data_IF_973003251857
#
_entry.id   IF_973003251857
#
_cell.length_a   1.000
_cell.length_b   1.000
_cell.length_c   1.000
_cell.angle_alpha   90.00
_cell.angle_beta   90.00
_cell.angle_gamma   90.00
#
_symmetry.space_group_name_H-M   'P 1'
#
loop_
_entity.id
_entity.type
_entity.pdbx_description
1 polymer ?
#
# COMPACT_ATOMS: atom_id res chain seq x y z
N UNK A 1 -5.27 -7.56 -20.75
CA UNK A 1 -6.90 -6.76 -21.02
C UNK A 1 -7.43 -6.61 -19.83
N UNK A 2 -7.69 -5.22 -19.13
CA UNK A 2 -8.27 -4.66 -17.87
C UNK A 2 -9.44 -5.99 -17.60
N UNK A 3 -9.31 -6.50 -16.24
CA UNK A 3 -11.40 -7.06 -16.10
C UNK A 3 -11.65 -5.99 -15.37
N UNK A 4 -12.94 -6.04 -16.05
CA UNK A 4 -13.54 -5.00 -15.76
C UNK A 4 -14.41 -5.08 -14.15
N UNK A 5 -14.46 -4.26 -13.67
CA UNK A 5 -15.40 -4.26 -12.07
C UNK A 5 -16.48 -4.90 -11.84
N UNK A 6 -17.23 -5.44 -12.79
CA UNK A 6 -18.16 -6.21 -12.95
C UNK A 6 -18.17 -7.61 -12.76
N UNK A 7 -16.95 -8.03 -13.29
CA UNK A 7 -16.55 -9.44 -13.43
C UNK A 7 -15.96 -9.54 -12.05
N UNK A 8 -15.12 -8.48 -11.62
CA UNK A 8 -14.99 -9.01 -10.14
C UNK A 8 -16.01 -9.05 -9.03
N UNK A 9 -17.04 -8.16 -9.00
CA UNK A 9 -18.08 -8.30 -8.22
C UNK A 9 -19.02 -9.63 -8.88
N UNK A 10 -18.97 -9.96 -9.71
CA UNK A 10 -19.63 -11.55 -10.01
C UNK A 10 -18.69 -12.48 -9.52
N UNK A 11 -17.28 -12.79 -9.27
CA UNK A 11 -16.48 -13.88 -8.64
C UNK A 11 -16.88 -13.68 -7.43
N UNK A 12 -16.29 -12.48 -6.65
CA UNK A 12 -16.49 -12.22 -5.34
C UNK A 12 -18.21 -12.53 -4.61
N UNK A 13 -19.23 -12.22 -5.76
CA UNK A 13 -20.69 -12.73 -4.98
C UNK A 13 -21.29 -13.92 -4.87
N UNK A 14 -20.05 -15.59 -5.63
CA UNK A 14 -20.37 -16.60 -6.00
C UNK A 14 -21.64 -16.97 -4.74
N UNK A 15 -22.44 -17.85 -4.75
CA UNK A 15 -23.46 -18.58 -4.00
C UNK A 15 -22.77 -19.20 -2.93
N UNK A 16 -21.92 -20.59 -3.01
CA UNK A 16 -21.20 -21.16 -2.52
C UNK A 16 -19.50 -20.85 -2.27
N UNK A 17 -18.50 -20.63 -3.36
CA UNK A 17 -17.48 -21.14 -3.59
C UNK A 17 -16.68 -20.13 -4.52
N UNK A 18 -15.57 -19.21 -3.68
CA UNK A 18 -14.82 -17.97 -4.89
C UNK A 18 -13.65 -18.77 -5.72
N UNK A 19 -14.18 -18.43 -6.97
CA UNK A 19 -12.84 -19.09 -7.73
C UNK A 19 -12.05 -18.61 -7.67
N UNK A 20 -10.96 -19.13 -6.78
CA UNK A 20 -9.59 -18.15 -6.39
C UNK A 20 -8.94 -18.31 -7.31
N UNK A 21 -8.78 -19.07 -8.03
CA UNK A 21 -7.78 -19.37 -9.58
C UNK A 21 -8.35 -18.32 -10.89
N UNK A 22 -9.28 -18.44 -11.10
CA UNK A 22 -9.79 -17.19 -11.70
C UNK A 22 -9.14 -15.45 -11.40
N UNK A 23 -9.47 -15.06 -9.78
CA UNK A 23 -9.23 -14.11 -8.86
C UNK A 23 -7.76 -14.22 -9.90
N UNK A 24 -6.82 -15.05 -9.23
CA UNK A 24 -5.32 -15.25 -9.29
C UNK A 24 -4.81 -14.75 -10.75
N UNK A 25 -6.08 -15.10 -11.82
CA UNK A 25 -5.43 -14.92 -13.20
C UNK A 25 -5.80 -13.24 -13.67
N UNK A 26 -6.92 -12.99 -12.97
CA UNK A 26 -7.62 -11.81 -12.94
C UNK A 26 -6.18 -10.47 -12.51
N UNK A 27 -6.28 -11.11 -11.55
CA UNK A 27 -5.32 -10.03 -10.44
C UNK A 27 -3.68 -10.23 -10.71
N UNK A 28 -3.15 -10.60 -12.07
CA UNK A 28 -2.24 -10.89 -12.56
C UNK A 28 -1.76 -9.65 -13.70
N UNK A 29 -3.08 -9.09 -13.95
CA UNK A 29 -3.52 -8.16 -14.81
C UNK A 29 -4.06 -6.47 -14.56
N UNK A 30 -3.77 -6.86 -13.04
CA UNK A 30 -4.60 -5.80 -12.02
C UNK A 30 -5.71 -5.87 -11.56
N UNK A 31 -5.94 -5.07 -10.05
CA UNK A 31 -7.10 -5.53 -9.75
C UNK A 31 -7.85 -3.80 -9.63
N UNK A 32 -9.34 -4.31 -9.61
CA UNK A 32 -10.22 -2.59 -9.16
C UNK A 32 -9.85 -2.31 -8.28
N UNK A 33 -9.61 -1.28 -8.04
CA UNK A 33 -9.57 -0.47 -6.52
C UNK A 33 -10.37 -0.65 -5.56
N UNK A 34 -11.64 -0.55 -6.19
CA UNK A 34 -13.00 -0.98 -5.03
C UNK A 34 -12.54 -2.29 -4.26
N UNK A 35 -11.98 -3.24 -5.17
CA UNK A 35 -12.28 -4.95 -4.65
C UNK A 35 -10.77 -5.15 -4.24
N UNK A 36 -10.04 -4.13 -4.54
CA UNK A 36 -8.55 -5.02 -4.38
C UNK A 36 -7.87 -5.19 -2.87
N UNK A 37 -8.86 -4.71 -1.90
CA UNK A 37 -8.74 -4.75 -0.19
C UNK A 37 -9.33 -6.42 -0.18
N UNK A 38 -10.15 -6.71 -0.59
CA UNK A 38 -11.24 -7.94 -0.55
C UNK A 38 -10.30 -9.07 -1.26
N UNK A 39 -9.74 -8.80 -2.37
CA UNK A 39 -9.30 -9.50 -3.57
C UNK A 39 -7.95 -10.48 -3.07
N UNK A 40 -6.76 -9.28 -1.94
CA UNK A 40 -5.37 -9.67 -1.48
C UNK A 40 -6.06 -10.74 -0.66
N UNK A 41 -6.99 -10.47 -0.06
CA UNK A 41 -7.61 -11.58 1.57
C UNK A 41 -8.10 -12.92 0.89
N UNK A 42 -8.09 -12.78 -0.15
CA UNK A 42 -8.77 -14.02 -0.77
C UNK A 42 -7.16 -14.73 -1.42
N UNK A 43 -6.26 -13.77 -2.12
CA UNK A 43 -5.04 -14.45 -2.53
C UNK A 43 -4.28 -14.70 -1.53
N UNK A 44 -3.96 -14.47 -0.35
CA UNK A 44 -3.51 -14.92 1.05
C UNK A 44 -4.20 -15.81 1.52
N UNK A 45 -4.73 -16.29 1.48
CA UNK A 45 -5.54 -17.49 1.97
C UNK A 45 -6.16 -16.77 3.69
N UNK A 46 -6.58 -15.92 3.57
CA UNK A 46 -7.45 -15.19 4.53
C UNK A 46 -8.71 -15.50 4.38
N UNK A 47 -9.36 -14.99 3.90
CA UNK A 47 -10.76 -15.36 3.14
C UNK A 47 -10.57 -16.60 3.11
N UNK A 48 -12.19 -17.63 3.50
CA UNK A 48 -11.95 -19.23 2.93
C UNK A 48 -12.70 -19.00 1.68
N UNK A 49 -12.61 -19.63 0.63
CA UNK A 49 -12.98 -19.78 -0.42
C UNK A 49 -14.34 -20.28 -0.56
N UNK A 50 -14.59 -21.18 0.26
CA UNK A 50 -16.14 -21.83 0.94
C UNK A 50 -16.79 -20.69 1.90
N UNK A 51 -17.89 -20.21 0.94
CA UNK A 51 -18.94 -19.18 1.83
C UNK A 51 -19.24 -19.22 3.03
N UNK A 52 -19.59 -20.90 2.79
CA UNK A 52 -20.39 -21.17 3.91
C UNK A 52 -19.77 -20.74 5.33
N UNK A 53 -18.63 -21.44 5.55
CA UNK A 53 -17.33 -21.24 6.55
C UNK A 53 -16.83 -19.93 6.97
N UNK A 54 -16.68 -18.88 6.07
CA UNK A 54 -15.97 -17.76 5.82
C UNK A 54 -16.49 -16.70 6.97
N UNK A 55 -17.68 -16.64 7.19
CA UNK A 55 -18.19 -15.86 7.90
C UNK A 55 -17.36 -16.01 9.89
N UNK A 56 -18.07 -17.36 10.18
CA UNK A 56 -17.32 -18.11 11.03
C UNK A 56 -15.99 -18.32 11.55
N UNK A 57 -14.96 -18.43 10.44
CA UNK A 57 -13.73 -18.12 10.39
C UNK A 57 -13.29 -16.72 10.82
N UNK A 58 -13.87 -15.93 10.03
CA UNK A 58 -13.05 -14.42 10.23
C UNK A 58 -13.52 -13.80 11.25
N UNK A 59 -14.84 -14.24 12.25
CA UNK A 59 -15.08 -13.73 13.54
C UNK A 59 -14.36 -14.43 14.27
N UNK A 60 -13.84 -15.42 14.41
CA UNK A 60 -12.90 -16.29 15.03
C UNK A 60 -11.66 -15.37 14.89
N UNK A 61 -11.20 -15.07 13.66
CA UNK A 61 -9.64 -14.04 13.76
C UNK A 61 -10.18 -13.35 13.91
N UNK A 62 -11.04 -11.99 13.92
CA UNK A 62 -11.29 -10.85 14.34
C UNK A 62 -11.04 -11.15 16.45
N UNK A 63 -12.30 -12.05 16.33
CA UNK A 63 -11.59 -12.34 17.94
C UNK A 63 -10.44 -12.53 18.73
N UNK A 64 -9.10 -13.56 17.56
CA UNK A 64 -8.20 -13.58 17.73
C UNK A 64 -7.09 -12.23 17.88
N UNK A 65 -8.01 -11.41 17.13
CA UNK A 65 -7.34 -10.15 16.81
C UNK A 65 -7.45 -9.46 18.07
N UNK A 66 -9.12 -9.01 18.51
CA UNK A 66 -9.30 -8.24 19.65
C UNK A 66 -8.48 -8.47 20.86
N UNK A 67 -7.96 -9.71 21.07
CA UNK A 67 -7.40 -10.44 21.98
C UNK A 67 -5.97 -10.15 22.45
N UNK A 68 -5.30 -9.82 21.27
CA UNK A 68 -4.09 -9.04 21.37
C UNK A 68 -3.81 -7.88 21.56
N UNK A 69 -2.73 -7.62 23.19
CA UNK A 69 -2.11 -6.22 23.02
C UNK A 69 -1.68 -5.72 21.97
N UNK A 70 -2.01 -4.17 22.21
CA UNK A 70 -1.19 -2.97 20.88
C UNK A 70 0.38 -2.85 21.20
N UNK A 71 0.39 -2.56 22.55
CA UNK A 71 0.94 -1.75 23.41
C UNK A 71 2.42 -3.02 23.24
N UNK A 72 3.48 -1.74 23.05
CA UNK A 72 4.95 -2.36 22.62
C UNK A 72 5.87 -1.65 23.32
N UNK A 73 6.93 -2.18 23.67
CA UNK A 73 8.50 -0.87 24.58
C UNK A 73 8.21 0.10 23.77
N UNK A 74 8.58 0.79 24.52
CA UNK A 74 8.63 2.58 23.81
C UNK A 74 9.73 2.82 22.95
N UNK A 75 10.54 2.34 22.89
CA UNK A 75 11.79 2.62 21.85
C UNK A 75 11.41 1.73 20.75
N UNK A 76 10.52 1.00 20.60
CA UNK A 76 9.76 -0.10 18.94
C UNK A 76 8.56 1.24 18.63
N UNK A 77 8.26 1.89 19.57
CA UNK A 77 7.19 2.84 19.48
C UNK A 77 7.17 3.66 18.93
N UNK A 78 8.41 4.39 19.10
CA UNK A 78 9.05 5.89 18.80
C UNK A 78 9.93 5.53 17.50
N UNK A 79 10.37 4.50 17.14
CA UNK A 79 10.88 3.83 16.33
C UNK A 79 10.23 3.64 14.88
N UNK A 80 8.76 3.19 14.95
CA UNK A 80 7.55 2.59 14.00
C UNK A 80 7.08 4.18 13.80
N UNK A 81 6.52 5.35 14.74
CA UNK A 81 5.51 6.24 14.26
C UNK A 81 6.67 7.32 13.68
N UNK A 82 8.16 7.21 14.42
CA UNK A 82 9.09 8.11 13.08
C UNK A 82 9.50 7.88 12.22
N UNK A 83 9.64 6.67 11.80
CA UNK A 83 9.29 5.96 10.60
C UNK A 83 7.93 6.22 9.74
N UNK A 84 6.75 5.93 10.09
CA UNK A 84 5.64 5.95 9.42
C UNK A 84 5.04 7.12 9.34
N UNK A 85 5.74 8.47 10.23
CA UNK A 85 5.59 9.95 10.03
C UNK A 85 6.65 10.46 8.63
N UNK A 86 7.92 10.15 8.56
CA UNK A 86 8.29 10.40 7.22
C UNK A 86 7.86 9.50 6.11
N UNK A 87 7.24 8.22 6.52
CA UNK A 87 7.02 7.86 4.82
C UNK A 87 5.32 8.61 4.65
N UNK A 88 4.31 8.59 5.52
CA UNK A 88 3.33 9.10 5.27
C UNK A 88 3.85 10.39 4.80
N UNK A 89 4.77 12.00 5.14
CA UNK A 89 5.05 12.88 4.83
C UNK A 89 5.58 12.88 3.01
N UNK A 90 6.46 12.03 2.78
CA UNK A 90 6.73 11.94 1.62
C UNK A 90 5.59 11.15 0.73
N UNK A 91 5.54 10.20 0.87
CA UNK A 91 4.54 9.54 -0.18
C UNK A 91 2.85 10.21 0.07
N UNK A 92 2.51 10.31 0.62
CA UNK A 92 0.95 11.15 1.08
C UNK A 92 0.75 12.42 0.69
N UNK A 93 1.65 13.31 0.48
CA UNK A 93 1.70 14.75 0.28
C UNK A 93 2.13 15.22 -1.24
N UNK A 94 3.05 14.67 -1.89
CA UNK A 94 3.32 15.07 -2.95
C UNK A 94 2.60 14.31 -4.13
N UNK A 95 3.01 14.60 -5.39
CA UNK A 95 2.48 13.93 -6.93
C UNK A 95 1.87 12.26 -6.97
N UNK A 96 2.65 11.67 -6.22
CA UNK A 96 2.43 10.12 -6.21
C UNK A 96 0.63 10.40 -5.69
N UNK A 97 0.16 11.26 -4.93
CA UNK A 97 -1.25 11.59 -4.54
C UNK A 97 -1.88 11.35 -5.42
N UNK A 98 -1.84 12.05 -6.77
CA UNK A 98 -3.06 12.20 -7.75
C UNK A 98 -3.16 11.10 -8.29
N UNK A 99 -1.85 10.15 -8.65
CA UNK A 99 -2.40 8.31 -9.28
C UNK A 99 -3.16 7.49 -8.22
N UNK A 100 -3.01 7.99 -6.66
CA UNK A 100 -3.74 6.96 -5.97
C UNK A 100 -5.08 7.43 -6.09
N UNK A 101 -5.66 9.13 -5.96
CA UNK A 101 -6.72 9.48 -6.27
C UNK A 101 -7.63 8.94 -7.62
N UNK A 102 -6.66 9.32 -8.32
CA UNK A 102 -7.32 8.59 -9.97
C UNK A 102 -7.52 7.61 -9.93
N UNK A 103 -6.62 6.24 -9.30
CA UNK A 103 -7.49 5.11 -9.54
C UNK A 103 -7.95 4.46 -8.39
N UNK A 104 -8.53 5.29 -7.40
CA UNK A 104 -9.57 5.22 -6.30
C UNK A 104 -11.02 6.05 -7.00
N UNK A 105 -11.04 6.80 -7.73
CA UNK A 105 -11.83 7.41 -8.48
C UNK A 105 -12.45 7.62 -9.47
N UNK A 106 -11.43 6.80 -10.07
CA UNK A 106 -12.14 7.21 -12.26
C UNK A 106 -12.79 6.12 -12.27
N UNK A 107 -13.75 5.02 -11.14
CA UNK A 107 -14.56 4.09 -11.62
C UNK A 107 -16.08 4.87 -11.32
N UNK A 108 -15.62 6.20 -10.60
CA UNK A 108 -16.92 7.11 -10.59
C UNK A 108 -17.98 7.68 -11.35
N UNK A 109 -17.35 7.75 -12.82
CA UNK A 109 -18.04 7.89 -13.86
C UNK A 109 -18.78 7.04 -14.52
N UNK A 110 -19.15 6.60 -14.06
CA UNK A 110 -20.74 5.74 -14.90
C UNK A 110 -21.42 7.08 -15.46
N UNK A 111 -21.13 7.20 -17.15
CA UNK A 111 -22.43 8.01 -17.24
C UNK A 111 -23.83 7.61 -18.66
N UNK A 112 -24.24 7.53 -18.00
CA UNK A 112 -25.20 6.84 -19.30
C UNK A 112 -25.26 7.59 -20.83
N UNK A 113 -25.57 7.22 -21.62
CA UNK A 113 -25.86 7.53 -23.43
C UNK A 113 -26.29 8.64 -23.26
N UNK A 114 -25.97 9.57 -24.36
CA UNK A 114 -26.57 10.47 -24.95
C UNK A 114 -25.83 10.78 -26.47
N UNK A 115 -26.53 10.96 -27.34
CA UNK A 115 -26.06 10.59 -29.16
C UNK A 115 -25.27 11.64 -29.31
N UNK A 116 -24.31 11.50 -29.91
CA UNK A 116 -23.65 12.05 -31.37
C UNK A 116 -24.78 13.48 -31.92
N UNK A 117 -24.30 14.84 -32.18
CA UNK A 117 -24.34 15.43 -33.20
C UNK A 117 -23.00 16.05 -33.89
N UNK A 118 -22.72 16.06 -34.77
CA UNK A 118 -21.29 16.45 -35.71
C UNK A 118 -21.68 18.01 -35.98
N UNK A 119 -20.62 18.83 -35.95
CA UNK A 119 -21.15 20.41 -37.18
C UNK A 119 -19.75 21.07 -37.25
N UNK A 120 -19.14 20.97 -38.32
CA UNK A 120 -18.08 21.44 -38.82
C UNK A 120 -17.86 22.81 -38.62
N UNK A 121 -17.18 23.89 -38.96
CA UNK A 121 -17.18 25.34 -39.19
C UNK A 121 -16.24 25.90 -39.22
N UNK A 122 -15.15 26.15 -40.49
CA UNK A 122 -13.81 26.60 -40.44
C UNK A 122 -13.73 28.66 -40.20
N UNK A 123 -12.67 29.23 -40.05
CA UNK A 123 -12.57 30.63 -40.87
C UNK A 123 -12.23 31.69 -40.04
N UNK A 124 -10.79 31.82 -40.03
CA UNK A 124 -10.46 33.06 -39.89
C UNK A 124 -10.46 34.60 -39.58
N UNK A 125 -9.70 35.28 -39.13
CA UNK A 125 -8.89 36.62 -39.16
C UNK A 125 -9.81 37.95 -38.11
N UNK A 126 -9.30 38.60 -37.84
CA UNK A 126 -7.94 39.41 -37.59
C UNK A 126 -7.65 40.40 -37.38
N UNK A 127 -6.35 40.87 -36.47
CA UNK A 127 -6.17 42.62 -35.83
C UNK A 127 -7.08 42.99 -35.00
N UNK A 128 -6.14 43.80 -33.98
CA UNK A 128 -5.15 44.52 -34.14
C UNK A 128 -5.24 45.27 -32.92
N UNK A 129 -4.26 46.23 -32.30
CA UNK A 129 -3.94 47.60 -31.16
C UNK A 129 -4.38 47.17 -29.73
N UNK A 130 -3.13 47.20 -29.52
CA UNK A 130 -1.95 48.31 -29.14
C UNK A 130 -2.06 48.97 -27.69
N UNK A 131 -1.35 48.47 -27.43
CA UNK A 131 -0.70 49.96 -25.73
C UNK A 131 -2.01 50.00 -24.58
N UNK A 132 -1.26 49.60 -23.43
CA UNK A 132 -0.66 50.38 -22.50
C UNK A 132 -0.21 50.60 -21.30
N UNK A 133 1.29 50.62 -21.02
CA UNK A 133 2.11 50.55 -20.00
C UNK A 133 1.36 50.96 -18.69
N UNK A 134 1.26 50.81 -17.35
CA UNK A 134 1.92 52.12 -16.05
C UNK A 134 2.03 50.88 -15.41
N UNK A 135 3.64 51.12 -14.59
CA UNK A 135 3.93 51.01 -13.14
C UNK A 135 3.57 51.63 -11.93
N UNK A 136 3.42 50.97 -10.71
CA UNK A 136 2.86 51.51 -9.49
C UNK A 136 3.67 50.34 -8.32
N UNK A 137 4.00 51.07 -7.41
CA UNK A 137 4.97 49.83 -6.64
C UNK A 137 4.62 50.51 -4.76
N UNK A 138 4.41 49.78 -4.30
CA UNK A 138 4.43 49.59 -2.47
C UNK A 138 3.77 50.70 -2.05
N UNK A 139 2.90 50.06 -0.65
CA UNK A 139 3.65 49.96 0.39
C UNK A 139 2.21 48.97 1.25
N UNK A 140 2.80 48.18 2.84
CA UNK A 140 2.15 47.95 3.52
C UNK A 140 1.58 49.32 4.68
N UNK A 141 1.02 48.89 5.58
CA UNK A 141 0.98 48.99 7.03
C UNK A 141 0.06 48.30 7.83
N UNK A 142 0.65 47.58 9.08
CA UNK A 142 0.51 47.85 10.59
C UNK A 142 -0.98 47.30 11.12
N UNK A 143 -0.92 46.48 12.33
CA UNK A 143 -1.83 46.84 13.42
C UNK A 143 -1.39 48.10 14.32
N UNK A 144 -2.00 48.15 15.81
CA UNK A 144 -3.78 47.53 16.26
C UNK A 144 -4.37 48.92 17.35
N UNK A 145 -5.13 48.82 18.18
CA UNK A 145 -4.97 48.27 19.84
C UNK A 145 -6.25 47.67 19.94
N UNK A 146 -6.26 46.79 21.29
CA UNK A 146 -7.83 46.48 22.19
C UNK A 146 -8.25 47.36 23.17
N UNK A 147 -9.28 46.85 23.24
CA UNK A 147 -9.13 47.09 24.38
C UNK A 147 -10.63 46.78 25.51
N UNK A 148 -10.93 45.88 26.72
CA UNK A 148 -11.43 45.91 27.46
C UNK A 148 -13.24 45.61 27.88
N UNK A 149 -14.49 44.75 28.13
CA UNK A 149 -14.26 44.49 29.61
C UNK A 149 -15.53 43.71 29.40
N UNK A 150 -15.98 42.55 30.49
CA UNK A 150 -17.22 42.45 31.16
C UNK A 150 -17.37 41.17 32.12
N UNK A 151 -17.19 41.29 33.18
CA UNK A 151 -17.20 39.93 34.27
C UNK A 151 -18.78 39.64 34.52
N UNK A 152 -18.84 38.34 34.71
CA UNK A 152 -19.79 37.96 35.94
C UNK A 152 -20.32 36.40 35.85
N UNK A 153 -20.52 35.84 36.87
CA UNK A 153 -19.71 35.42 38.25
C UNK A 153 -20.39 34.21 38.57
N UNK A 154 -19.69 33.42 39.41
CA UNK A 154 -20.89 32.54 40.45
C UNK A 154 -20.78 31.02 40.42
N UNK A 155 -20.27 29.89 40.77
CA UNK A 155 -19.94 28.74 41.79
C UNK A 155 -21.37 28.15 41.75
N UNK A 156 -21.52 26.25 41.81
CA UNK A 156 -21.78 25.64 42.83
C UNK A 156 -21.21 24.89 42.48
N UNK A 157 -20.39 24.09 43.33
CA UNK A 157 -20.95 22.62 44.14
C UNK A 157 -20.81 21.11 43.94
N UNK A 158 -19.92 20.29 43.87
CA UNK A 158 -19.71 18.90 44.42
C UNK A 158 -20.91 17.98 43.14
N UNK A 159 -19.93 16.72 43.03
CA UNK A 159 -20.39 15.72 43.15
C UNK A 159 -19.66 14.51 41.84
N UNK A 160 -18.68 13.73 42.12
CA UNK A 160 -18.25 12.58 41.47
C UNK A 160 -19.16 11.38 41.13
N UNK A 161 -19.08 11.12 39.82
CA UNK A 161 -19.31 9.60 40.05
C UNK A 161 -18.28 8.62 39.13
N UNK A 162 -17.96 7.07 39.53
CA UNK A 162 -17.51 5.98 38.92
C UNK A 162 -18.38 5.21 37.95
N UNK A 163 -17.58 4.48 36.86
CA UNK A 163 -18.49 4.17 35.64
C UNK A 163 -19.12 3.24 36.37
N UNK A 164 -20.07 3.11 35.35
CA UNK A 164 -21.38 2.09 34.91
C UNK A 164 -21.25 1.73 33.15
N UNK A 165 -21.17 0.85 33.50
CA UNK A 165 -21.46 0.08 31.82
C UNK A 165 -22.58 0.65 31.58
N UNK A 166 -22.21 0.91 30.21
CA UNK A 166 -23.46 0.23 28.78
C UNK A 166 -22.94 0.88 27.60
N UNK A 167 -22.71 -0.31 26.72
CA UNK A 167 -22.87 0.34 25.18
C UNK A 167 -24.23 0.65 24.73
N UNK A 168 -24.17 1.86 24.88
CA UNK A 168 -25.87 2.26 24.27
C UNK A 168 -25.22 2.97 22.50
N UNK A 169 -25.81 2.65 21.31
CA UNK A 169 -26.38 2.89 20.34
C UNK A 169 -25.52 4.20 20.17
N UNK A 170 -24.48 4.42 19.00
CA UNK A 170 -24.82 5.73 18.13
C UNK A 170 -25.06 5.15 16.87
N UNK A 171 -26.31 4.99 16.53
CA UNK A 171 -27.05 5.34 15.03
C UNK A 171 -26.60 6.78 15.04
N UNK A 172 -26.31 7.36 13.48
CA UNK A 172 -26.65 8.59 12.94
C UNK A 172 -26.11 8.30 11.47
N UNK A 173 -27.32 7.36 10.36
CA UNK A 173 -27.68 8.07 9.14
C UNK A 173 -26.29 8.25 8.29
N UNK A 174 -26.60 6.91 7.10
CA UNK A 174 -26.43 6.88 5.61
C UNK A 174 -27.87 6.33 5.16
N UNK A 175 -28.32 7.32 4.22
CA UNK A 175 -29.51 6.88 3.45
C UNK A 175 -29.03 7.02 2.14
N UNK A 176 -29.16 5.76 1.79
CA UNK A 176 -28.99 5.15 0.63
C UNK A 176 -30.87 4.69 0.70
N UNK A 177 -31.42 5.43 -0.63
CA UNK A 177 -32.76 4.76 -1.20
C UNK A 177 -32.43 3.28 -1.75
N UNK A 178 -33.32 2.57 -1.05
CA UNK A 178 -34.35 1.82 -2.20
C UNK A 178 -33.73 1.06 -2.79
N UNK A 179 -33.50 -0.57 -2.12
CA UNK A 179 -34.17 -1.90 -2.18
C UNK A 179 -33.04 -2.54 -1.55
N UNK A 180 -33.13 -2.48 0.03
CA UNK A 180 -32.68 -3.31 0.83
C UNK A 180 -33.72 -3.90 2.26
N UNK A 181 -34.44 -4.83 1.46
CA UNK A 181 -35.21 -5.31 2.60
C UNK A 181 -35.56 -7.33 2.70
N UNK A 182 -34.58 -7.66 1.96
CA UNK A 182 -33.97 -9.18 2.20
C UNK A 182 -32.65 -9.29 1.72
N UNK A 183 -31.42 -8.60 2.05
CA UNK A 183 -30.24 -9.25 2.32
C UNK A 183 -29.45 -9.26 3.39
N UNK A 184 -30.23 -9.80 4.05
CA UNK A 184 -29.49 -10.88 5.86
C UNK A 184 -29.21 -11.86 5.25
N UNK A 185 -27.74 -11.83 5.42
CA UNK A 185 -26.75 -13.29 6.21
C UNK A 185 -25.23 -13.40 6.30
N UNK A 186 -25.17 -12.89 4.86
CA UNK A 186 -23.73 -13.14 4.93
C UNK A 186 -22.70 -11.97 4.86
N UNK A 187 -22.99 -11.02 3.79
CA UNK A 187 -22.78 -9.97 3.47
C UNK A 187 -22.31 -8.56 3.95
N UNK A 188 -23.70 -8.35 5.01
CA UNK A 188 -23.99 -7.45 5.94
C UNK A 188 -22.88 -7.78 6.78
N UNK A 189 -22.05 -8.90 7.31
CA UNK A 189 -21.37 -9.57 8.60
C UNK A 189 -20.17 -9.23 7.77
N UNK A 190 -19.68 -9.45 6.65
CA UNK A 190 -18.43 -9.52 6.14
C UNK A 190 -18.08 -7.74 5.64
N UNK A 191 -19.23 -7.12 5.40
CA UNK A 191 -19.02 -5.34 5.00
C UNK A 191 -18.84 -4.78 6.52
N UNK A 192 -19.17 -5.20 7.68
CA UNK A 192 -18.91 -4.67 8.89
C UNK A 192 -17.27 -4.71 9.33
N UNK A 193 -16.84 -5.75 8.69
CA UNK A 193 -15.21 -5.80 9.31
C UNK A 193 -14.51 -5.92 8.07
N UNK A 194 -14.82 -6.37 7.04
CA UNK A 194 -14.21 -5.30 5.77
C UNK A 194 -15.07 -4.59 4.80
N UNK A 195 -15.26 -3.16 5.08
CA UNK A 195 -15.84 -2.21 4.35
C UNK A 195 -15.24 -1.93 2.97
N UNK A 196 -15.66 -1.13 2.56
CA UNK A 196 -15.12 -1.02 1.20
C UNK A 196 -13.67 0.22 1.53
N UNK A 197 -12.85 0.01 0.40
CA UNK A 197 -11.52 0.43 0.43
C UNK A 197 -11.61 2.05 1.27
N UNK A 198 -11.40 2.74 1.39
CA UNK A 198 -10.72 4.13 1.86
C UNK A 198 -11.37 5.07 0.94
N UNK A 199 -12.71 6.15 0.61
CA UNK A 199 -12.56 6.71 -0.70
C UNK A 199 -11.55 8.22 -0.78
N UNK A 200 -10.81 8.05 0.61
CA UNK A 200 -9.34 9.21 0.77
C UNK A 200 -8.67 8.34 1.22
N UNK A 201 -6.98 9.25 0.88
CA UNK A 201 -6.05 8.55 1.53
C UNK A 201 -6.32 9.12 2.77
N UNK A 202 -5.40 8.17 3.77
CA UNK A 202 -5.52 8.35 5.50
C UNK A 202 -4.93 9.75 5.81
N UNK A 203 -5.84 10.48 6.91
CA UNK A 203 -5.30 11.63 7.43
C UNK A 203 -3.92 10.96 7.96
N UNK A 204 -2.83 12.16 8.19
CA UNK A 204 -2.07 11.45 9.01
C UNK A 204 -2.29 10.53 10.98
N UNK A 205 -3.31 11.17 11.09
CA UNK A 205 -2.99 11.08 12.08
C UNK A 205 -4.04 9.75 12.23
N UNK A 206 -4.98 9.23 11.06
CA UNK A 206 -5.41 7.53 11.14
C UNK A 206 -4.75 7.04 10.16
N UNK A 207 -3.47 7.32 10.04
CA UNK A 207 -2.46 6.59 9.60
C UNK A 207 -1.55 6.18 10.44
N UNK A 208 -0.81 7.03 11.43
CA UNK A 208 -0.14 6.78 12.23
C UNK A 208 -0.82 5.79 13.42
N UNK A 209 -2.25 6.15 13.93
CA UNK A 209 -3.40 5.26 14.90
C UNK A 209 -3.05 3.92 14.36
N UNK A 210 -3.32 3.73 12.97
CA UNK A 210 -3.73 2.63 12.48
C UNK A 210 -2.57 1.48 12.60
N UNK A 211 -1.35 2.09 12.02
CA UNK A 211 -0.02 1.34 12.37
C UNK A 211 0.02 1.40 13.39
N UNK A 212 0.39 2.21 14.41
CA UNK A 212 0.85 1.77 15.91
C UNK A 212 -0.47 0.61 16.47
N UNK A 213 -1.47 0.49 16.25
CA UNK A 213 -2.10 -0.70 16.51
C UNK A 213 -2.31 -2.06 15.59
N UNK A 214 -1.84 -1.96 14.64
CA UNK A 214 -1.85 -3.14 13.70
C UNK A 214 -0.23 -3.39 14.01
N UNK A 215 0.70 -3.01 13.93
CA UNK A 215 2.21 -3.62 14.10
C UNK A 215 2.62 -3.69 15.58
N UNK A 216 1.68 -3.30 16.40
CA UNK A 216 1.80 -3.63 17.72
C UNK A 216 0.92 -4.73 18.40
N UNK A 217 0.27 -5.23 17.75
CA UNK A 217 -0.59 -6.29 17.40
C UNK A 217 0.13 -7.50 17.29
N UNK A 218 0.73 -6.88 16.49
CA UNK A 218 1.62 -8.20 15.48
C UNK A 218 2.77 -8.56 16.19
N UNK A 219 3.65 -7.65 16.51
CA UNK A 219 4.62 -7.92 17.41
C UNK A 219 4.14 -8.60 18.68
N UNK A 220 3.23 -8.46 19.34
CA UNK A 220 2.52 -9.57 20.33
C UNK A 220 1.96 -10.82 20.31
N UNK A 221 1.65 -11.03 18.54
CA UNK A 221 1.49 -11.95 18.48
C UNK A 221 2.68 -12.75 17.53
N UNK A 222 3.86 -12.63 17.04
CA UNK A 222 5.14 -13.23 16.90
C UNK A 222 5.77 -13.37 18.26
N UNK A 223 6.19 -12.59 19.20
CA UNK A 223 5.96 -13.13 20.74
C UNK A 223 5.26 -14.07 21.35
N UNK A 224 4.50 -14.19 20.91
CA UNK A 224 3.12 -15.08 21.90
C UNK A 224 3.60 -16.63 21.23
N UNK A 225 4.39 -16.52 19.80
CA UNK A 225 4.73 -17.98 19.45
C UNK A 225 6.22 -17.98 19.56
N UNK A 226 7.02 -17.66 20.26
CA UNK A 226 8.46 -17.20 20.53
C UNK A 226 9.23 -16.69 18.88
N UNK A 227 8.56 -15.67 18.65
CA UNK A 227 9.60 -14.82 17.69
C UNK A 227 9.85 -13.41 18.32
N UNK A 228 10.35 -13.80 19.31
CA UNK A 228 10.71 -12.30 19.96
C UNK A 228 11.96 -11.63 19.10
N UNK A 229 12.30 -10.80 19.68
CA UNK A 229 13.14 -9.85 19.13
C UNK A 229 14.87 -10.88 19.09
N UNK A 230 15.01 -11.31 20.01
CA UNK A 230 16.79 -12.28 20.32
C UNK A 230 16.15 -13.36 18.56
N UNK A 231 14.63 -14.20 18.84
CA UNK A 231 14.43 -15.21 17.74
C UNK A 231 15.09 -14.04 15.85
N UNK A 232 14.44 -13.27 16.01
CA UNK A 232 14.45 -12.06 14.90
C UNK A 232 15.88 -11.69 14.45
N UNK A 233 16.58 -11.01 15.16
CA UNK A 233 18.07 -11.15 15.16
C UNK A 233 19.12 -12.11 15.03
N UNK A 234 18.44 -13.29 15.59
CA UNK A 234 19.42 -14.89 14.71
C UNK A 234 18.76 -15.10 13.42
N UNK A 235 17.49 -14.75 13.03
CA UNK A 235 17.26 -15.93 12.55
C UNK A 235 17.45 -14.33 10.79
N UNK A 236 17.13 -13.21 11.18
CA UNK A 236 17.40 -12.10 9.95
C UNK A 236 19.10 -11.80 9.93
N UNK A 237 20.14 -11.77 10.77
CA UNK A 237 21.35 -11.59 11.09
C UNK A 237 21.06 -9.95 10.46
N UNK A 238 20.38 -9.39 11.33
CA UNK A 238 19.98 -7.59 11.01
C UNK A 238 19.18 -7.03 11.96
N UNK A 239 19.58 -6.34 12.02
CA UNK A 239 18.95 -5.20 13.59
C UNK A 239 17.57 -4.51 12.95
N UNK A 240 17.22 -3.67 13.74
CA UNK A 240 16.06 -2.98 13.50
C UNK A 240 14.75 -3.00 12.40
N UNK A 241 14.59 -4.29 12.08
CA UNK A 241 14.12 -5.05 10.68
C UNK A 241 12.50 -4.58 10.67
N UNK A 242 12.09 -4.27 12.13
CA UNK A 242 10.68 -3.73 12.55
C UNK A 242 10.36 -2.39 11.55
N UNK A 243 11.41 -1.77 11.50
CA UNK A 243 11.15 -0.52 10.71
C UNK A 243 10.21 -1.05 8.92
N UNK A 244 10.98 -2.32 9.04
CA UNK A 244 10.38 -2.66 7.41
C UNK A 244 8.92 -2.79 7.11
N UNK A 245 8.17 -2.81 8.27
CA UNK A 245 6.60 -3.79 8.72
C UNK A 245 6.26 -2.16 8.19
N UNK A 246 6.53 -1.00 8.47
CA UNK A 246 6.02 0.08 8.18
C UNK A 246 5.46 0.39 6.91
N UNK A 247 6.59 0.01 5.38
CA UNK A 247 6.28 0.35 4.61
C UNK A 247 6.15 -1.26 3.94
N UNK A 248 5.58 -2.42 4.60
CA UNK A 248 5.21 -3.77 4.20
C UNK A 248 3.99 -3.26 4.46
N UNK A 249 3.68 -2.61 5.49
CA UNK A 249 2.05 -2.64 6.47
C UNK A 249 1.21 -1.75 5.21
N UNK A 250 1.77 -0.35 4.64
CA UNK A 250 0.95 0.63 4.52
C UNK A 250 0.06 0.31 3.13
N UNK A 251 0.88 -0.42 2.10
CA UNK A 251 -0.57 -1.02 0.77
C UNK A 251 -1.01 -1.45 1.35
N UNK A 252 -1.48 -1.92 2.71
CA UNK A 252 -3.00 -2.84 3.24
C UNK A 252 -4.03 -1.76 3.82
N UNK A 253 -3.15 -0.94 4.29
CA UNK A 253 -3.81 0.77 5.11
C UNK A 253 -4.42 1.65 3.93
N UNK A 254 -3.89 1.21 2.55
CA UNK A 254 -4.44 1.98 1.48
C UNK A 254 -5.94 1.29 0.73
N UNK A 255 -5.77 0.23 1.35
CA UNK A 255 -6.75 -1.22 0.64
C UNK A 255 -7.97 -1.61 1.35
N UNK A 256 -7.52 -1.41 2.46
CA UNK A 256 -8.31 -2.02 3.53
C UNK A 256 -8.88 -0.84 4.91
N UNK A 257 -10.24 -1.33 5.25
CA UNK A 257 -10.41 0.39 5.90
C UNK A 257 -10.60 0.03 7.32
N UNK A 258 -10.18 -0.95 7.68
CA UNK A 258 -10.06 -1.60 9.47
C UNK A 258 -8.70 -2.65 9.62
N UNK A 259 -8.43 -1.86 11.01
CA UNK A 259 -7.34 -2.57 11.36
C UNK A 259 -7.22 -3.94 11.49
N UNK A 260 -8.22 -4.42 11.80
CA UNK A 260 -8.04 -6.20 11.43
C UNK A 260 -8.43 -6.78 10.15
N UNK A 261 -8.34 -6.27 9.44
CA UNK A 261 -8.30 -6.68 7.79
C UNK A 261 -6.88 -6.07 7.20
N UNK A 262 -6.14 -4.91 7.82
CA UNK A 262 -4.85 -4.78 7.70
C UNK A 262 -3.99 -5.55 8.21
N UNK A 263 -4.04 -6.24 9.75
CA UNK A 263 -3.46 -7.11 10.02
C UNK A 263 -3.25 -8.27 9.78
N UNK A 264 -4.46 -8.88 8.91
CA UNK A 264 -4.77 -10.25 9.02
C UNK A 264 -4.08 -10.29 7.67
N UNK A 265 -4.18 -9.81 6.46
CA UNK A 265 -3.55 -9.12 5.37
C UNK A 265 -1.81 -9.30 5.91
N UNK A 266 -1.69 -8.35 6.73
CA UNK A 266 0.02 -8.30 6.66
C UNK A 266 0.74 -9.55 6.99
N UNK A 267 0.31 -10.13 8.39
CA UNK A 267 0.14 -11.57 8.60
C UNK A 267 0.78 -12.46 8.03
N UNK A 268 -0.38 -12.83 6.95
CA UNK A 268 -0.35 -13.40 6.10
C UNK A 268 0.73 -13.35 4.73
N UNK A 269 1.08 -12.12 4.62
CA UNK A 269 2.29 -11.53 4.00
C UNK A 269 3.73 -11.82 4.30
N UNK A 270 3.65 -11.46 6.37
CA UNK A 270 4.68 -11.80 6.57
C UNK A 270 5.00 -13.50 7.13
N UNK A 271 4.01 -14.04 6.95
CA UNK A 271 4.14 -15.61 6.90
C UNK A 271 4.54 -16.34 5.49
N UNK A 272 4.13 -15.40 4.31
CA UNK A 272 4.78 -16.17 3.02
C UNK A 272 6.10 -15.14 2.63
N UNK A 273 6.53 -14.00 3.15
CA UNK A 273 7.81 -13.70 3.29
C UNK A 273 8.93 -14.46 4.01
N UNK A 274 8.34 -15.48 4.54
CA UNK A 274 9.09 -16.46 5.76
C UNK A 274 9.49 -17.47 5.29
N UNK A 275 8.81 -17.70 4.22
CA UNK A 275 9.30 -19.31 3.38
C UNK A 275 9.97 -18.70 2.31
N UNK A 276 10.33 -17.74 1.33
CA UNK A 276 11.02 -17.52 0.71
C UNK A 276 12.57 -17.83 1.50
N UNK A 277 13.82 -17.45 -0.29
CA UNK A 277 15.14 -18.67 0.48
C UNK A 277 15.41 -17.75 2.28
N UNK A 278 16.51 -17.85 2.80
CA UNK A 278 16.90 -16.99 3.44
C UNK A 278 17.63 -15.63 2.94
N UNK A 279 17.52 -14.70 3.58
CA UNK A 279 17.98 -13.03 2.82
C UNK A 279 19.45 -13.16 2.28
N UNK A 280 20.21 -13.74 2.48
CA UNK A 280 21.32 -13.71 1.77
C UNK A 280 21.46 -14.41 0.21
N UNK A 281 20.58 -15.49 0.66
CA UNK A 281 20.91 -16.08 -0.56
C UNK A 281 19.65 -15.42 -1.39
N UNK A 282 18.46 -15.03 -0.97
CA UNK A 282 17.49 -13.63 -1.74
C UNK A 282 18.45 -13.22 -2.86
N UNK A 283 19.42 -12.01 -1.58
CA UNK A 283 20.16 -11.46 -2.23
C UNK A 283 21.37 -11.84 -3.23
N UNK A 284 22.26 -12.93 -2.83
CA UNK A 284 22.91 -13.56 -3.77
C UNK A 284 22.23 -13.77 -5.34
N UNK A 285 20.63 -14.53 -5.50
CA UNK A 285 20.27 -14.46 -6.40
C UNK A 285 20.18 -14.10 -7.24
N UNK A 286 19.41 -12.55 -7.14
CA UNK A 286 19.31 -11.44 -7.31
C UNK A 286 20.36 -10.57 -7.97
N UNK A 287 21.59 -10.56 -7.01
CA UNK A 287 22.91 -10.08 -7.59
C UNK A 287 22.97 -10.81 -9.19
N UNK A 288 22.91 -12.07 -8.58
CA UNK A 288 23.52 -12.88 -9.89
C UNK A 288 22.77 -12.89 -11.03
N UNK A 289 21.35 -12.67 -10.88
CA UNK A 289 20.60 -12.56 -11.95
C UNK A 289 20.96 -11.02 -12.57
N UNK A 290 21.51 -10.07 -11.73
CA UNK A 290 21.57 -8.75 -12.11
C UNK A 290 22.74 -8.52 -12.88
N UNK A 291 24.03 -9.33 -12.26
CA UNK A 291 25.58 -9.61 -13.30
C UNK A 291 25.26 -9.97 -14.54
N UNK A 292 24.34 -11.26 -14.98
CA UNK A 292 24.15 -11.67 -15.74
C UNK A 292 23.16 -11.09 -17.00
N UNK A 293 21.86 -10.68 -16.56
CA UNK A 293 21.17 -10.04 -17.23
C UNK A 293 21.47 -8.11 -17.95
N UNK A 294 22.13 -7.76 -17.04
CA UNK A 294 22.31 -6.81 -17.55
C UNK A 294 24.15 -6.08 -17.22
N UNK A 295 25.18 -7.24 -17.87
CA UNK A 295 26.52 -7.18 -17.29
C UNK A 295 27.03 -5.57 -17.47
N UNK A 296 26.63 -4.58 -18.77
CA UNK A 296 27.29 -3.49 -18.20
C UNK A 296 27.10 -2.82 -17.09
N UNK A 297 25.91 -2.53 -16.58
CA UNK A 297 25.11 -1.77 -15.64
C UNK A 297 25.87 -2.01 -14.27
N UNK A 298 26.36 -3.38 -14.26
CA UNK A 298 26.97 -3.77 -13.50
C UNK A 298 28.07 -3.68 -13.12
N UNK A 299 28.85 -3.43 -14.59
CA UNK A 299 30.24 -3.26 -14.31
C UNK A 299 30.49 -1.28 -14.17
N UNK A 300 29.17 -0.61 -14.55
CA UNK A 300 29.66 0.80 -14.43
C UNK A 300 29.39 0.80 -13.07
N UNK A 301 28.09 0.25 -11.80
CA UNK A 301 27.70 0.38 -10.61
C UNK A 301 29.55 0.14 -9.78
N UNK A 302 29.83 -1.27 -10.73
CA UNK A 302 31.00 -1.58 -9.53
C UNK A 302 32.29 -0.55 -9.80
N UNK A 303 32.69 0.25 -10.85
CA UNK A 303 33.18 1.06 -11.46
C UNK A 303 32.71 2.87 -10.90
N UNK A 304 31.94 2.92 -10.52
CA UNK A 304 31.25 3.82 -9.61
C UNK A 304 30.85 3.76 -8.58
N UNK A 305 31.28 2.80 -7.50
CA UNK A 305 31.01 2.48 -6.64
C UNK A 305 29.67 2.59 -5.65
N UNK A 306 28.65 2.66 -6.84
CA UNK A 306 27.13 2.40 -6.55
C UNK A 306 27.16 1.54 -5.62
N UNK A 307 26.18 1.67 -4.13
CA UNK A 307 26.09 0.47 -3.13
C UNK A 307 24.97 -0.17 -3.28
N UNK A 308 24.89 -1.05 -4.42
CA UNK A 308 23.71 -2.17 -4.99
C UNK A 308 23.58 -2.83 -4.10
N UNK A 309 24.71 -3.42 -3.59
CA UNK A 309 24.15 -4.67 -2.70
C UNK A 309 23.39 -3.63 -1.61
N UNK A 310 23.42 -3.02 -1.26
CA UNK A 310 22.86 -2.10 0.26
C UNK A 310 21.26 -1.97 0.02
N UNK A 311 21.34 -1.50 -1.48
CA UNK A 311 19.92 -1.34 -2.62
C UNK A 311 19.06 -2.50 -2.64
N UNK A 312 19.91 -3.34 -2.83
CA UNK A 312 19.37 -4.72 -3.45
C UNK A 312 19.04 -5.14 -1.74
N UNK A 313 19.08 -5.07 -0.89
CA UNK A 313 19.14 -5.55 0.61
C UNK A 313 17.96 -4.81 0.90
N UNK A 314 17.57 -3.57 0.26
CA UNK A 314 15.83 -2.95 0.75
C UNK A 314 15.14 -3.89 -0.09
N UNK A 315 15.49 -3.77 -0.96
CA UNK A 315 14.03 -3.93 -1.92
C UNK A 315 13.90 -6.05 -1.43
N UNK A 316 14.90 -6.70 -1.14
CA UNK A 316 14.48 -7.95 -0.98
C UNK A 316 14.12 -8.46 0.38
N UNK A 317 13.80 -7.17 1.18
CA UNK A 317 13.44 -6.73 2.56
C UNK A 317 11.86 -6.33 2.94
N UNK A 318 11.39 -5.43 1.89
CA UNK A 318 10.28 -4.17 1.92
C UNK A 318 9.68 -4.51 0.85
N UNK A 319 10.18 -5.71 -0.71
CA UNK A 319 9.06 -6.25 -1.58
C UNK A 319 9.01 -4.54 -2.67
N UNK A 320 10.58 -3.51 -2.75
CA UNK A 320 10.38 -2.51 -3.30
C UNK A 320 9.34 -1.23 -2.68
N UNK A 321 8.26 -1.65 -1.71
CA UNK A 321 7.54 -0.74 -1.09
C UNK A 321 7.78 0.11 -0.38
N UNK A 322 9.27 0.43 0.17
CA UNK A 322 9.93 1.81 0.79
C UNK A 322 10.59 2.79 -0.82
N UNK A 323 10.77 2.16 -1.75
CA UNK A 323 11.46 2.66 -2.74
C UNK A 323 10.34 3.09 -3.97
N UNK A 324 9.52 2.45 -3.79
CA UNK A 324 8.87 2.73 -5.46
C UNK A 324 7.50 3.45 -5.10
N UNK A 325 6.52 4.10 -5.77
CA UNK A 325 5.35 5.02 -5.66
C UNK A 325 3.91 4.32 -5.29
N UNK A 326 3.43 4.91 -4.44
CA UNK A 326 2.69 3.56 -3.61
C UNK A 326 1.53 2.93 -4.97
N UNK A 327 1.09 3.60 -5.67
CA UNK A 327 0.56 4.04 -6.65
C UNK A 327 0.69 2.29 -7.16
N UNK A 328 1.63 2.47 -7.63
CA UNK A 328 2.89 1.42 -8.81
C UNK A 328 2.98 0.28 -7.82
N UNK A 329 3.21 0.10 -6.24
CA UNK A 329 3.52 -0.79 -5.24
C UNK A 329 1.76 -1.83 -5.23
N UNK A 330 0.68 -1.12 -5.42
CA UNK A 330 -0.63 -1.28 -5.37
C UNK A 330 -0.65 -2.10 -6.56
N UNK A 331 0.19 -2.00 -7.87
CA UNK A 331 -0.53 -2.73 -9.14
C UNK A 331 0.58 -3.70 -8.96
N UNK A 332 1.85 -3.44 -8.73
CA UNK A 332 2.59 -4.48 -8.49
C UNK A 332 2.17 -5.72 -7.21
N UNK A 333 1.65 -5.57 -6.32
CA UNK A 333 1.45 -6.65 -5.48
C UNK A 333 -0.04 -7.29 -5.95
N UNK A 334 -0.30 -6.59 -7.00
CA UNK A 334 -1.77 -7.45 -7.67
C UNK A 334 -0.63 -8.93 -8.15
N UNK A 335 0.00 -8.58 -8.69
CA UNK A 335 0.77 -9.14 -9.40
C UNK A 335 1.57 -10.70 -8.44
N UNK A 336 2.20 -9.43 -7.67
CA UNK A 336 2.56 -10.69 -6.47
C UNK A 336 2.26 -11.85 -5.88
N UNK A 337 0.84 -10.87 -4.99
CA UNK A 337 -0.01 -11.98 -4.21
C UNK A 337 -0.60 -12.90 -5.42
N UNK A 338 -0.81 -12.55 -6.66
CA UNK A 338 -1.44 -13.44 -7.39
C UNK A 338 -0.18 -14.52 -8.31
N UNK A 339 1.08 -14.38 -7.64
CA UNK A 339 1.95 -15.47 -8.01
C UNK A 339 1.92 -16.94 -7.75
N UNK A 340 2.52 -17.68 -8.13
CA UNK A 340 2.47 -18.85 -7.45
C UNK A 340 4.26 -19.21 -6.81
N UNK A 341 4.61 -18.36 -7.73
CA UNK A 341 6.52 -18.07 -7.15
C UNK A 341 6.73 -16.76 -7.09
N UNK A 342 6.43 -15.71 -5.98
CA UNK A 342 6.58 -14.68 -5.84
C UNK A 342 8.03 -14.24 -5.37
N UNK A 343 8.42 -14.75 -5.37
CA UNK A 343 10.14 -14.68 -5.16
C UNK A 343 11.14 -14.36 -6.20
N UNK A 344 10.41 -15.89 -7.00
CA UNK A 344 11.00 -15.52 -8.52
C UNK A 344 10.70 -14.39 -9.35
N UNK A 345 9.50 -14.09 -9.24
CA UNK A 345 9.29 -12.66 -10.28
C UNK A 345 9.41 -11.61 -9.19
N UNK A 346 10.01 -11.76 -8.27
CA UNK A 346 9.95 -10.24 -7.26
C UNK A 346 11.87 -10.02 -8.16
N UNK A 347 12.78 -11.03 -7.83
CA UNK A 347 13.99 -10.88 -8.54
C UNK A 347 14.41 -10.36 -10.02
N UNK A 348 13.20 -10.95 -10.49
CA UNK A 348 13.12 -10.82 -12.37
C UNK A 348 12.30 -8.89 -12.65
N UNK A 349 11.38 -8.56 -11.17
CA UNK A 349 11.50 -6.98 -11.19
C UNK A 349 11.96 -5.93 -11.13
N UNK A 350 12.80 -6.59 -9.97
CA UNK A 350 14.44 -6.25 -9.39
C UNK A 350 14.71 -5.45 -10.52
N UNK A 351 15.42 -6.61 -11.52
CA UNK A 351 16.02 -6.49 -12.57
C UNK A 351 15.69 -5.54 -13.91
N UNK A 352 14.15 -6.13 -14.05
CA UNK A 352 13.25 -4.92 -14.63
C UNK A 352 13.64 -3.67 -14.46
N UNK A 353 13.58 -3.60 -13.51
CA UNK A 353 13.77 -1.78 -12.95
C UNK A 353 15.09 -1.70 -13.19
N UNK A 354 16.24 -2.07 -12.65
CA UNK A 354 17.40 -1.92 -13.13
C UNK A 354 17.46 -1.49 -14.73
N UNK A 355 17.16 -2.48 -15.70
CA UNK A 355 16.99 -2.52 -16.92
C UNK A 355 16.39 -1.00 -17.68
N UNK A 356 14.94 -0.85 -16.56
CA UNK A 356 14.41 0.46 -17.40
C UNK A 356 14.83 1.98 -17.13
N UNK A 357 15.84 1.65 -15.96
CA UNK A 357 16.61 2.48 -15.52
C UNK A 357 18.43 2.83 -16.09
N UNK A 358 18.58 1.90 -17.20
CA UNK A 358 19.83 2.12 -17.29
C UNK A 358 20.05 2.99 -17.63
N UNK A 359 19.89 3.84 -18.58
CA UNK A 359 20.40 4.93 -19.15
C UNK A 359 20.61 6.32 -18.63
N UNK A 360 19.28 6.53 -17.35
CA UNK A 360 19.41 7.62 -16.39
C UNK A 360 20.51 6.92 -15.72
N UNK A 361 21.16 5.70 -14.95
CA UNK A 361 21.91 5.65 -13.82
C UNK A 361 22.84 5.54 -14.90
N UNK A 362 23.56 5.62 -15.91
CA UNK A 362 25.05 5.48 -16.69
C UNK A 362 24.95 6.83 -16.68
N UNK A 363 23.98 7.84 -16.38
CA UNK A 363 24.61 9.06 -16.95
C UNK A 363 24.73 9.82 -15.25
N UNK A 364 24.60 9.58 -14.02
CA UNK A 364 24.56 9.91 -12.82
C UNK A 364 26.10 9.71 -12.39
N UNK A 365 26.54 10.03 -11.50
CA UNK A 365 27.15 9.33 -10.24
C UNK A 365 26.67 8.50 -9.23
N UNK A 366 27.65 7.42 -8.84
CA UNK A 366 27.64 6.63 -7.65
C UNK A 366 26.71 7.13 -6.59
N UNK A 367 26.92 8.48 -6.11
CA UNK A 367 25.86 9.32 -4.99
C UNK A 367 24.47 9.22 -5.35
N UNK A 368 24.31 9.83 -6.72
CA UNK A 368 22.98 10.69 -7.29
C UNK A 368 22.31 9.35 -7.85
N UNK A 369 23.00 7.96 -8.40
CA UNK A 369 22.23 6.90 -8.67
C UNK A 369 21.76 6.04 -7.78
N UNK A 370 22.97 6.23 -6.69
CA UNK A 370 22.11 5.84 -5.01
C UNK A 370 20.98 6.22 -4.57
N UNK A 371 20.94 7.57 -4.96
CA UNK A 371 19.48 8.05 -4.48
C UNK A 371 18.40 7.73 -4.86
N UNK A 372 18.59 7.73 -6.45
CA UNK A 372 17.21 7.25 -7.23
C UNK A 372 17.06 6.18 -7.31
N UNK A 373 18.23 5.39 -6.80
CA UNK A 373 17.72 3.46 -6.62
C UNK A 373 16.77 3.74 -4.95
N UNK A 374 16.93 4.25 -4.19
CA UNK A 374 16.49 4.35 -3.26
C UNK A 374 15.35 5.26 -3.20
N UNK A 375 14.83 6.17 -4.16
CA UNK A 375 13.48 6.84 -4.25
C UNK A 375 13.28 6.93 -6.08
N UNK A 376 13.15 5.41 -6.42
CA UNK A 376 12.51 5.46 -8.10
C UNK A 376 11.19 6.44 -7.99
N UNK A 377 12.13 6.99 -9.48
CA UNK A 377 10.51 7.35 -9.89
C UNK A 377 9.09 6.36 -10.42
N UNK A 378 8.59 7.28 -11.14
CA UNK A 378 7.19 6.74 -11.20
C UNK A 378 7.72 5.56 -12.60
N UNK A 379 7.06 4.06 -12.00
CA UNK A 379 6.84 3.28 -13.01
C UNK A 379 5.76 3.04 -13.71
N UNK A 380 5.98 2.50 -15.19
CA UNK A 380 5.04 1.68 -15.86
C UNK A 380 4.90 0.04 -15.69
N UNK A 381 4.25 -0.14 -14.84
CA UNK A 381 4.24 -1.65 -13.67
C UNK A 381 3.60 -2.68 -14.91
N UNK A 382 2.91 -2.52 -15.79
CA UNK A 382 2.43 -3.56 -16.30
C UNK A 382 3.92 -3.88 -17.32
N UNK A 383 4.32 -2.99 -18.38
CA UNK A 383 5.69 -2.88 -18.80
C UNK A 383 6.77 -3.75 -18.25
N UNK A 384 6.51 -3.18 -16.94
CA UNK A 384 7.78 -4.05 -16.06
C UNK A 384 7.20 -5.30 -15.00
N UNK A 385 6.50 -5.91 -15.50
CA UNK A 385 6.03 -7.22 -15.41
C UNK A 385 5.90 -7.93 -16.53
N UNK A 386 5.88 -7.74 -17.74
CA UNK A 386 6.01 -8.10 -19.22
C UNK A 386 7.96 -8.04 -19.28
N UNK A 387 8.38 -7.27 -19.27
CA UNK A 387 10.17 -7.49 -19.47
C UNK A 387 10.42 -8.47 -17.72
N UNK A 388 9.84 -8.66 -16.68
CA UNK A 388 10.06 -9.51 -15.78
C UNK A 388 10.17 -11.31 -16.68
N UNK A 389 9.10 -11.05 -17.07
CA UNK A 389 8.52 -12.12 -17.65
C UNK A 389 9.22 -12.85 -18.65
N UNK A 390 10.02 -11.97 -19.63
CA UNK A 390 10.65 -12.00 -21.20
C UNK A 390 11.88 -12.27 -19.90
N UNK A 391 12.65 -11.81 -19.19
CA UNK A 391 13.68 -11.99 -18.24
C UNK A 391 13.63 -12.90 -18.15
N UNK A 392 12.35 -13.67 -17.38
CA UNK A 392 12.88 -15.09 -16.76
C UNK A 392 12.69 -16.27 -17.98
N UNK A 393 12.37 -15.68 -19.02
CA UNK A 393 12.27 -16.68 -20.33
C UNK A 393 13.82 -16.83 -20.59
N UNK A 394 14.44 -16.16 -20.80
CA UNK A 394 16.09 -15.50 -20.87
C UNK A 394 17.10 -16.33 -19.85
N UNK A 395 16.90 -15.97 -18.79
CA UNK A 395 18.03 -16.01 -17.43
C UNK A 395 17.13 -16.67 -16.40
N UNK A 396 17.56 -18.54 -16.35
CA UNK A 396 17.28 -19.27 -15.10
C UNK A 396 17.48 -18.41 -14.17
N UNK A 397 16.70 -18.66 -12.49
CA UNK A 397 17.05 -17.60 -11.68
C UNK A 397 17.87 -18.69 -11.28
N UNK A 398 19.41 -18.17 -10.58
CA UNK A 398 19.85 -19.08 -9.44
C UNK A 398 19.32 -19.32 -8.33
N UNK A 399 19.09 -20.59 -8.03
CA UNK A 399 18.74 -21.50 -7.10
C UNK A 399 19.95 -21.00 -5.71
N UNK A 400 18.97 -20.67 -4.64
CA UNK A 400 20.05 -21.23 -3.51
C UNK A 400 20.89 -22.50 -3.26
N UNK A 401 21.90 -22.66 -3.25
CA UNK A 401 22.46 -24.06 -2.87
C UNK A 401 21.91 -24.21 -1.20
N UNK A 402 21.30 -25.31 -1.53
CA UNK A 402 20.46 -26.03 -0.18
C UNK A 402 21.58 -26.44 0.31
N UNK A 403 22.29 -26.08 1.77
CA UNK A 403 22.79 -26.78 2.32
C UNK A 403 22.54 -28.18 3.00
N UNK A 404 23.05 -28.89 2.48
CA UNK A 404 22.77 -30.65 2.50
C UNK A 404 23.35 -30.88 4.37
#
# INVERSE_FOLDING_TARGET
>A
MSTHLQDWIELLNAEQHVDVDKLREHARHGVAARVRGEVWLYLLNVLSADKTSEISSLLSLNTSYQSLPSSIPSYLTSMILQTALAHHTKRFRNETYAGLITSITAEQSGRPGSSSKTASGSGSGGGGGSMNMTSGSWTSPSKPPGGSEYSNNMNNTTTSPQPNSLLQQTDSMINVNGDESNLNTLRSQLSRILPPPPSSPPSRHAFLSALEEVLGKFWNAENMVGRDDEWRRKTLLMEETERDWVWLCTPFLCVLARPVGMFLGFQKLMERLRSFPPIPSRLASFLTLFRLAIPELHSYCEDEQVPFVQVGLSWMTTLLAKEMWLGDILRLWDAYLASADMFALHCYVCVAILATCKETLEELDGSEAKLMLLDLPPMDVDRLLQDAANLRVSFPLPRPVEDE
#
